data_IF_446742869001
#
_entry.id   IF_446742869001
#
_cell.length_a   1.000
_cell.length_b   1.000
_cell.length_c   1.000
_cell.angle_alpha   90.00
_cell.angle_beta   90.00
_cell.angle_gamma   90.00
#
_symmetry.space_group_name_H-M   'P 1'
#
loop_
_entity.id
_entity.type
_entity.pdbx_description
1 polymer ?
#
# COMPACT_ATOMS: atom_id res chain seq x y z
N UNK A 1 -23.77 1.69 3.82
CA UNK A 1 -23.89 2.05 5.44
C UNK A 1 -23.88 1.30 6.30
N UNK A 2 -24.65 0.35 5.93
CA UNK A 2 -24.56 -0.85 7.45
C UNK A 2 -23.05 -1.03 7.49
N UNK A 3 -22.73 -1.75 6.33
CA UNK A 3 -21.16 -1.35 5.57
C UNK A 3 -20.06 -1.14 6.42
N UNK A 4 -20.34 0.03 5.86
CA UNK A 4 -19.35 1.38 6.99
C UNK A 4 -19.26 0.73 8.36
N UNK A 5 -20.21 0.71 8.88
CA UNK A 5 -20.18 0.46 10.56
C UNK A 5 -19.97 -0.70 11.00
N UNK A 6 -20.23 -1.92 10.04
CA UNK A 6 -19.84 -3.28 10.15
C UNK A 6 -17.94 -2.96 10.06
N UNK A 7 -17.52 -2.33 9.35
CA UNK A 7 -16.50 -2.31 8.78
C UNK A 7 -15.07 -1.96 10.30
N UNK A 8 -16.28 -0.63 10.66
CA UNK A 8 -15.21 -0.05 11.71
C UNK A 8 -15.86 -0.86 13.25
N UNK A 9 -16.48 -1.89 13.29
CA UNK A 9 -16.82 -2.26 13.81
C UNK A 9 -15.48 -3.74 14.49
N UNK A 10 -15.38 -4.59 12.96
CA UNK A 10 -14.76 -5.03 12.73
C UNK A 10 -13.21 -4.96 12.84
N UNK A 11 -13.09 -3.66 12.88
CA UNK A 11 -11.42 -2.86 13.34
C UNK A 11 -11.08 -2.77 14.84
N UNK A 12 -12.09 -2.39 15.59
CA UNK A 12 -12.43 -1.69 16.34
C UNK A 12 -12.05 -3.23 17.30
N UNK A 13 -12.82 -4.39 17.25
CA UNK A 13 -13.24 -5.95 17.78
C UNK A 13 -11.74 -6.35 17.60
N UNK A 14 -10.91 -6.14 16.01
CA UNK A 14 -9.40 -6.76 16.06
C UNK A 14 -8.90 -6.28 17.46
N UNK A 15 -8.49 -5.14 17.58
CA UNK A 15 -7.27 -4.31 18.98
C UNK A 15 -8.23 -4.58 20.15
N UNK A 16 -9.33 -5.15 20.10
CA UNK A 16 -9.42 -5.29 21.32
C UNK A 16 -9.54 -6.77 21.52
N UNK A 17 -9.36 -7.64 20.99
CA UNK A 17 -9.54 -9.21 21.18
C UNK A 17 -7.91 -9.20 21.49
N UNK A 18 -7.18 -8.53 20.99
CA UNK A 18 -5.58 -8.38 21.30
C UNK A 18 -5.09 -7.77 22.18
N UNK A 19 -5.72 -7.22 22.95
CA UNK A 19 -5.91 -6.42 24.45
C UNK A 19 -5.13 -5.24 24.33
N UNK A 20 -5.35 -4.28 22.66
CA UNK A 20 -4.56 -3.44 22.55
C UNK A 20 -5.36 -1.67 22.23
N UNK A 21 -5.58 -1.50 23.81
CA UNK A 21 -6.08 -0.03 23.96
C UNK A 21 -5.59 1.09 22.83
N UNK A 22 -7.05 1.56 21.83
CA UNK A 22 -7.01 2.68 21.11
C UNK A 22 -6.46 3.74 21.90
N UNK A 23 -5.47 4.91 21.51
CA UNK A 23 -5.76 6.39 22.07
C UNK A 23 -6.49 7.36 21.77
N UNK A 24 -7.78 8.04 22.24
CA UNK A 24 -9.11 8.60 21.65
C UNK A 24 -8.35 9.44 20.54
N UNK A 25 -7.74 10.20 20.60
CA UNK A 25 -7.26 11.05 19.57
C UNK A 25 -5.96 10.85 18.52
N UNK A 26 -6.17 9.36 18.68
CA UNK A 26 -5.08 8.76 16.99
C UNK A 26 -6.05 8.92 16.53
N UNK A 27 -5.52 8.92 15.18
CA UNK A 27 -6.20 8.92 13.99
C UNK A 27 -6.82 7.60 12.87
N UNK A 28 -6.59 6.67 13.45
CA UNK A 28 -7.27 5.10 13.72
C UNK A 28 -8.95 5.63 14.60
N UNK A 29 -8.86 6.26 15.96
CA UNK A 29 -10.08 5.89 16.34
C UNK A 29 -10.90 7.27 15.65
N UNK A 30 -10.26 8.39 15.59
CA UNK A 30 -10.94 9.26 14.70
C UNK A 30 -11.83 8.63 13.51
N UNK A 31 -11.13 7.68 12.69
CA UNK A 31 -11.62 7.18 11.48
C UNK A 31 -12.75 6.03 12.13
N UNK A 32 -12.35 5.40 12.91
CA UNK A 32 -13.74 4.38 13.35
C UNK A 32 -15.13 5.55 13.90
N UNK A 33 -14.24 6.09 14.83
CA UNK A 33 -15.75 7.01 15.36
C UNK A 33 -16.42 7.61 14.76
N UNK A 34 -15.99 8.54 13.01
CA UNK A 34 -16.66 9.22 12.49
C UNK A 34 -17.73 8.15 11.42
N UNK A 35 -17.10 6.59 10.94
CA UNK A 35 -17.70 5.74 10.58
C UNK A 35 -18.77 5.28 11.36
N UNK A 36 -18.82 5.24 12.89
CA UNK A 36 -20.00 4.76 13.14
C UNK A 36 -20.50 5.99 13.21
N UNK A 37 -20.69 6.85 13.52
CA UNK A 37 -21.24 8.24 13.60
C UNK A 37 -22.36 8.61 12.35
N UNK A 38 -21.53 8.00 11.53
CA UNK A 38 -21.94 8.11 9.69
C UNK A 38 -23.03 7.10 9.76
N UNK A 39 -22.51 5.85 10.00
CA UNK A 39 -23.66 4.68 10.03
C UNK A 39 -24.99 4.71 10.75
N UNK A 40 -24.62 5.53 11.88
CA UNK A 40 -26.30 6.05 13.00
C UNK A 40 -26.93 6.75 12.70
N UNK A 41 -26.27 7.89 11.98
CA UNK A 41 -27.14 8.93 11.67
C UNK A 41 -27.60 8.84 9.92
N UNK A 42 -27.11 7.88 9.33
CA UNK A 42 -27.80 8.25 8.03
C UNK A 42 -29.27 8.05 7.35
N UNK A 43 -29.87 7.79 8.60
CA UNK A 43 -31.39 8.01 8.57
C UNK A 43 -32.25 8.83 8.58
N UNK A 44 -31.63 10.19 8.20
CA UNK A 44 -32.32 11.16 8.70
C UNK A 44 -32.06 12.20 7.22
N UNK A 45 -31.70 11.99 5.96
CA UNK A 45 -31.47 13.33 5.60
C UNK A 45 -31.39 12.68 3.77
N UNK A 46 -31.05 11.48 3.74
CA UNK A 46 -30.70 10.54 2.01
C UNK A 46 -29.53 11.53 1.33
N UNK A 47 -29.11 12.56 1.91
CA UNK A 47 -27.81 13.39 1.47
C UNK A 47 -26.49 13.15 2.10
N UNK A 48 -25.55 12.18 1.06
CA UNK A 48 -23.98 11.88 2.23
C UNK A 48 -23.40 12.96 1.37
N UNK A 49 -22.79 13.41 2.46
CA UNK A 49 -21.45 14.69 2.18
C UNK A 49 -20.27 13.84 1.49
N UNK A 50 -19.37 14.77 0.70
CA UNK A 50 -18.26 14.45 0.13
C UNK A 50 -17.33 14.11 1.25
N UNK A 51 -17.41 14.37 1.94
CA UNK A 51 -16.38 14.28 3.31
C UNK A 51 -17.01 12.92 4.29
N UNK A 52 -17.68 12.34 3.79
CA UNK A 52 -18.30 10.93 4.36
C UNK A 52 -18.40 10.09 3.28
N UNK A 53 -18.27 9.94 2.55
CA UNK A 53 -18.02 9.41 1.19
C UNK A 53 -16.02 9.03 1.07
N UNK A 54 -15.25 10.32 1.32
CA UNK A 54 -13.98 9.98 1.83
C UNK A 54 -13.72 9.81 2.95
N UNK A 55 -14.17 9.50 3.82
CA UNK A 55 -13.77 9.04 5.16
C UNK A 55 -14.33 7.22 4.71
N UNK A 56 -15.03 7.01 4.20
CA UNK A 56 -15.74 5.56 4.22
C UNK A 56 -14.51 4.84 3.13
N UNK A 57 -13.88 5.62 2.74
CA UNK A 57 -13.33 5.15 1.48
C UNK A 57 -12.07 4.82 1.92
N UNK A 58 -11.32 5.76 3.24
CA UNK A 58 -10.29 5.91 3.83
C UNK A 58 -10.44 4.31 4.92
N UNK A 59 -11.66 4.57 5.63
CA UNK A 59 -11.55 3.51 6.22
C UNK A 59 -11.84 1.89 5.89
N UNK A 60 -12.09 1.69 4.37
CA UNK A 60 -11.95 0.62 3.82
C UNK A 60 -10.51 0.15 2.91
N UNK A 61 -9.58 0.58 3.06
CA UNK A 61 -8.40 0.65 2.46
C UNK A 61 -7.83 0.37 4.02
N UNK A 62 -7.81 0.87 5.47
CA UNK A 62 -7.59 0.49 6.53
C UNK A 62 -8.09 -1.45 6.42
N UNK A 63 -9.26 -1.16 6.77
CA UNK A 63 -9.86 -2.51 6.85
C UNK A 63 -8.94 -3.84 5.91
N UNK A 64 -9.31 -3.13 5.10
CA UNK A 64 -8.92 -4.51 4.08
C UNK A 64 -7.15 -4.78 4.27
N UNK A 65 -6.68 -3.71 4.81
CA UNK A 65 -5.11 -4.11 4.94
C UNK A 65 -5.43 -4.95 6.48
N UNK A 66 -6.02 -4.84 7.36
CA UNK A 66 -5.90 -5.11 8.62
C UNK A 66 -6.54 -6.94 8.63
N UNK A 67 -7.58 -7.30 8.07
CA UNK A 67 -8.36 -8.43 8.25
C UNK A 67 -7.62 -9.52 7.76
N UNK A 68 -6.56 -9.33 7.04
CA UNK A 68 -5.66 -10.21 6.35
C UNK A 68 -5.04 -11.01 7.82
N UNK A 69 -4.83 -9.82 9.23
CA UNK A 69 -4.03 -9.76 9.86
C UNK A 69 -5.18 -11.14 10.87
N UNK A 70 -6.19 -11.21 10.77
CA UNK A 70 -7.06 -12.08 11.88
C UNK A 70 -5.96 -13.45 11.85
N UNK A 71 -5.80 -13.88 12.69
CA UNK A 71 -5.28 -15.46 12.78
C UNK A 71 -3.82 -15.28 12.86
N UNK A 72 -2.88 -14.01 11.91
CA UNK A 72 -1.64 -13.83 11.69
C UNK A 72 -0.55 -14.15 12.98
N UNK A 73 0.52 -14.73 12.88
CA UNK A 73 1.36 -14.82 14.29
C UNK A 73 1.94 -13.41 14.71
N UNK A 74 1.99 -13.09 14.05
CA UNK A 74 2.67 -11.26 13.85
C UNK A 74 1.55 -9.74 14.23
N UNK A 75 0.33 -10.46 14.01
CA UNK A 75 -1.05 -9.88 14.69
C UNK A 75 -0.45 -8.24 15.23
N UNK A 76 -0.27 -8.88 16.71
CA UNK A 76 -0.38 -7.85 17.77
C UNK A 76 0.92 -7.01 17.08
N UNK A 77 1.94 -7.27 16.93
CA UNK A 77 2.75 -6.05 16.39
C UNK A 77 2.42 -5.09 15.77
N UNK A 78 1.84 -5.74 14.27
CA UNK A 78 1.51 -4.52 12.77
C UNK A 78 0.15 -3.69 14.09
N UNK A 79 -0.70 -4.40 14.42
CA UNK A 79 -1.49 -3.54 15.69
C UNK A 79 -1.03 -2.49 16.01
N UNK A 80 0.05 -2.52 17.17
CA UNK A 80 1.13 -1.42 17.61
C UNK A 80 1.41 -0.41 16.76
N UNK A 81 2.07 -1.23 16.03
CA UNK A 81 2.74 -0.28 14.69
C UNK A 81 2.01 0.58 14.10
N UNK A 82 0.50 0.41 13.87
CA UNK A 82 -0.40 1.23 13.03
C UNK A 82 -1.50 1.93 14.29
N UNK A 83 -0.95 1.93 15.47
CA UNK A 83 -1.18 3.01 16.99
C UNK A 83 0.00 3.81 16.56
N UNK A 84 1.24 4.19 15.91
CA UNK A 84 2.09 4.32 16.12
C UNK A 84 2.49 6.14 15.29
N UNK A 85 1.35 6.77 15.00
CA UNK A 85 1.25 8.17 14.26
C UNK A 85 -0.24 8.21 13.63
N UNK A 86 -0.37 9.29 12.42
CA UNK A 86 -1.26 9.61 11.57
C UNK A 86 -1.84 8.07 10.89
N UNK A 87 -2.72 7.97 10.47
CA UNK A 87 -2.88 7.24 9.55
C UNK A 87 -4.35 8.25 8.62
N UNK A 88 -4.22 9.35 8.85
CA UNK A 88 -4.94 10.20 7.91
C UNK A 88 -4.34 10.75 6.59
N UNK A 89 -4.46 10.18 5.31
CA UNK A 89 -3.81 10.60 4.23
C UNK A 89 -3.66 11.39 3.27
N UNK A 90 -4.57 12.02 3.76
CA UNK A 90 -4.69 13.59 3.29
C UNK A 90 -3.75 14.64 3.89
N UNK A 91 -2.75 14.01 4.91
CA UNK A 91 -1.79 14.56 5.87
C UNK A 91 -0.68 13.71 4.57
N UNK A 92 0.61 14.81 4.49
CA UNK A 92 1.89 14.44 4.16
C UNK A 92 2.90 14.24 4.91
N UNK A 93 2.25 14.68 6.46
CA UNK A 93 3.59 14.42 7.20
C UNK A 93 3.85 13.03 7.16
N UNK A 94 5.28 12.77 7.39
CA UNK A 94 5.67 11.27 7.84
C UNK A 94 5.11 10.58 8.92
N UNK A 95 4.65 9.42 8.64
CA UNK A 95 4.16 8.45 9.69
C UNK A 95 4.62 7.20 9.87
N UNK A 96 5.05 6.81 10.91
CA UNK A 96 5.10 5.66 11.20
C UNK A 96 4.08 4.34 11.03
N UNK A 97 2.84 5.20 11.37
CA UNK A 97 1.96 3.95 10.73
C UNK A 97 1.51 3.80 9.70
N UNK A 98 2.04 4.74 8.54
CA UNK A 98 1.19 5.11 7.52
C UNK A 98 2.77 4.03 6.88
N UNK A 99 3.66 3.56 6.81
CA UNK A 99 4.63 2.99 6.45
C UNK A 99 4.52 1.71 6.83
N UNK A 100 3.49 1.19 8.13
CA UNK A 100 3.70 0.09 8.03
C UNK A 100 2.15 -0.33 7.19
N UNK A 101 0.73 0.65 7.47
CA UNK A 101 0.10 0.34 6.56
C UNK A 101 0.81 0.01 5.21
N UNK A 102 1.40 0.71 4.50
CA UNK A 102 2.26 0.25 3.34
C UNK A 102 2.49 -1.23 2.67
N UNK A 103 2.96 -1.24 3.96
CA UNK A 103 3.61 -2.79 4.33
C UNK A 103 2.69 -3.94 4.04
N UNK A 104 1.21 -3.68 4.75
CA UNK A 104 0.26 -4.52 4.86
C UNK A 104 -0.42 -4.59 3.95
N UNK A 105 -0.50 -3.17 2.97
CA UNK A 105 -1.06 -3.30 1.63
C UNK A 105 -0.54 -3.84 0.63
N UNK A 106 0.84 -4.00 0.55
CA UNK A 106 1.86 -4.41 -0.21
C UNK A 106 1.76 -6.02 0.45
N UNK A 107 1.50 -6.63 1.75
CA UNK A 107 0.96 -7.90 1.97
C UNK A 107 -0.14 -8.64 1.09
N UNK A 108 -1.09 -7.52 1.67
CA UNK A 108 -1.94 -8.28 1.08
C UNK A 108 -2.53 -8.51 -0.41
N UNK A 109 -2.03 -7.51 -1.23
CA UNK A 109 -2.06 -7.26 -2.87
C UNK A 109 -1.22 -8.68 -3.20
N UNK A 110 -0.37 -8.84 -2.36
CA UNK A 110 0.57 -10.52 -2.91
C UNK A 110 -0.42 -11.49 -2.48
N UNK A 111 -0.68 -11.67 -1.63
CA UNK A 111 -1.58 -12.49 -1.19
C UNK A 111 -2.75 -12.90 -1.64
N UNK A 112 -3.53 -11.67 -1.99
CA UNK A 112 -4.61 -11.91 -2.92
C UNK A 112 -4.63 -12.07 -4.37
N UNK A 113 -3.39 -11.65 -5.07
CA UNK A 113 -2.88 -12.85 -6.17
C UNK A 113 -2.22 -13.93 -6.31
N UNK A 114 -1.87 -14.66 -4.97
CA UNK A 114 -1.17 -15.73 -5.11
C UNK A 114 -1.46 -16.96 -3.72
N UNK A 115 -3.11 -17.05 -3.39
CA UNK A 115 -3.47 -17.53 -2.56
C UNK A 115 -2.93 -17.94 -1.05
N UNK A 116 -2.22 -16.89 -0.60
CA UNK A 116 -1.50 -17.19 0.96
C UNK A 116 -0.18 -17.64 0.93
N UNK A 117 0.84 -16.88 -0.40
CA UNK A 117 1.78 -17.21 -0.28
C UNK A 117 2.79 -16.23 -0.32
N UNK A 118 2.41 -15.21 0.41
CA UNK A 118 3.37 -13.80 0.97
C UNK A 118 3.22 -13.98 2.46
N UNK A 119 4.33 -13.97 3.13
CA UNK A 119 4.24 -13.82 4.38
C UNK A 119 4.99 -12.05 5.02
N UNK A 120 4.50 -12.17 6.57
CA UNK A 120 4.90 -10.68 6.74
C UNK A 120 6.29 -10.98 7.77
N UNK A 121 7.27 -10.63 6.97
CA UNK A 121 8.64 -10.82 7.47
C UNK A 121 10.07 -10.27 6.99
N UNK A 122 11.28 -10.50 7.49
CA UNK A 122 12.21 -9.40 7.12
C UNK A 122 12.67 -9.76 5.19
N UNK A 123 13.00 -8.84 4.41
CA UNK A 123 12.86 -7.46 4.84
C UNK A 123 11.66 -7.10 5.40
N UNK A 124 10.22 -7.04 4.53
CA UNK A 124 9.50 -6.34 5.21
C UNK A 124 8.22 -7.57 4.72
N UNK A 125 8.02 -7.79 3.58
CA UNK A 125 7.21 -9.11 2.92
C UNK A 125 8.33 -10.05 2.80
N UNK A 126 7.82 -11.18 2.81
CA UNK A 126 8.78 -12.25 1.98
C UNK A 126 7.62 -13.21 1.27
N UNK A 127 8.01 -13.11 0.13
CA UNK A 127 6.68 -13.75 -1.57
C UNK A 127 7.69 -15.14 -1.39
N UNK A 128 7.26 -16.31 -0.96
CA UNK A 128 7.54 -17.98 -1.01
C UNK A 128 7.32 -18.36 -2.51
N UNK A 129 8.05 -18.19 -3.01
CA UNK A 129 7.65 -18.96 -4.64
C UNK A 129 8.18 -20.48 -4.60
N UNK A 130 7.81 -21.16 -5.48
CA UNK A 130 8.02 -22.42 -4.91
C UNK A 130 9.92 -23.28 -5.66
N UNK A 131 10.36 -22.60 -6.36
CA UNK A 131 11.79 -23.23 -6.08
C UNK A 131 12.81 -21.71 -5.44
N UNK A 132 12.12 -20.44 -5.18
CA UNK A 132 12.80 -19.48 -4.26
C UNK A 132 12.05 -18.29 -3.30
N UNK A 133 12.87 -17.86 -2.64
CA UNK A 133 12.24 -16.46 -1.94
C UNK A 133 12.63 -15.08 -2.49
N UNK A 134 11.33 -14.03 -2.39
CA UNK A 134 11.85 -13.13 -2.94
C UNK A 134 11.58 -11.95 -1.82
N UNK A 135 12.72 -11.70 -1.41
CA UNK A 135 12.16 -10.22 0.12
C UNK A 135 11.66 -9.24 -0.66
N UNK A 136 10.77 -8.38 -0.02
CA UNK A 136 10.14 -7.25 -0.60
C UNK A 136 9.91 -6.55 0.61
N UNK A 137 11.26 -5.40 0.20
CA UNK A 137 11.21 -4.24 1.23
C UNK A 137 10.38 -3.10 0.83
N UNK A 138 9.44 -2.80 1.65
CA UNK A 138 8.54 -1.57 1.59
C UNK A 138 8.53 -0.21 2.18
N UNK A 139 8.97 0.85 1.45
CA UNK A 139 9.12 2.46 1.85
C UNK A 139 7.77 3.28 1.13
N UNK A 140 7.37 3.87 2.23
CA UNK A 140 6.73 5.15 1.67
C UNK A 140 7.99 6.20 1.19
N UNK A 141 7.54 7.02 -0.03
CA UNK A 141 8.24 8.19 -0.28
C UNK A 141 7.28 9.38 0.44
N UNK A 142 7.99 10.04 1.13
CA UNK A 142 7.64 11.66 1.34
C UNK A 142 8.04 12.92 0.55
N UNK A 143 9.34 12.80 0.02
CA UNK A 143 9.80 13.27 -0.03
C UNK A 143 10.96 12.88 -1.46
N UNK A 144 10.97 13.58 -2.90
CA UNK A 144 12.06 13.50 -3.72
C UNK A 144 13.26 13.43 -3.33
N UNK A 145 13.62 14.19 -2.65
CA UNK A 145 15.08 14.55 -1.60
C UNK A 145 15.51 13.81 -1.00
N UNK A 146 14.83 12.87 -0.06
CA UNK A 146 15.47 11.43 0.51
C UNK A 146 15.38 10.15 -0.14
N UNK A 147 14.81 9.98 -1.34
CA UNK A 147 14.51 8.72 -2.05
C UNK A 147 16.03 8.06 -1.97
N UNK A 148 16.97 8.49 -2.64
CA UNK A 148 18.15 7.89 -3.39
C UNK A 148 18.48 7.06 -1.59
N UNK A 149 18.06 8.31 -0.22
CA UNK A 149 18.93 7.30 0.76
C UNK A 149 17.99 6.21 1.22
N UNK A 150 16.81 6.27 1.16
CA UNK A 150 15.59 6.04 1.32
C UNK A 150 15.89 4.15 0.73
N UNK A 151 16.12 4.36 -0.99
CA UNK A 151 16.27 2.84 -1.47
C UNK A 151 17.37 2.65 -0.71
N UNK A 152 19.11 3.22 -0.45
CA UNK A 152 20.01 2.87 -0.09
C UNK A 152 19.54 1.96 0.76
N UNK A 153 18.56 2.53 1.77
CA UNK A 153 18.65 1.71 3.26
C UNK A 153 17.58 0.67 3.26
N UNK A 154 16.69 0.29 2.24
CA UNK A 154 15.90 -0.86 1.72
C UNK A 154 17.02 -1.80 0.99
N UNK A 155 18.01 -1.62 0.52
CA UNK A 155 19.00 -2.42 -0.03
C UNK A 155 19.81 -2.71 0.59
N UNK A 156 20.43 -2.46 1.71
CA UNK A 156 20.96 -2.89 2.96
C UNK A 156 20.29 -4.11 3.09
N UNK A 157 18.82 -3.57 3.91
CA UNK A 157 18.11 -4.32 4.59
C UNK A 157 17.86 -6.04 3.77
N UNK A 158 17.44 -6.06 2.66
CA UNK A 158 17.69 -7.11 1.33
C UNK A 158 18.47 -7.70 1.14
N UNK A 159 19.75 -7.02 1.74
CA UNK A 159 21.00 -7.81 1.35
C UNK A 159 21.03 -8.47 2.66
N UNK A 160 20.98 -7.83 3.50
CA UNK A 160 21.10 -8.84 5.10
C UNK A 160 19.98 -9.79 5.54
N UNK A 161 18.83 -9.63 4.69
CA UNK A 161 17.76 -11.18 4.85
C UNK A 161 17.25 -11.98 3.82
N UNK A 162 17.73 -11.17 2.45
CA UNK A 162 17.08 -12.07 0.97
C UNK A 162 18.32 -11.74 0.20
N UNK A 163 19.60 -12.17 0.03
CA UNK A 163 20.72 -11.38 -1.11
C UNK A 163 20.19 -11.96 -2.11
N UNK A 164 20.57 -11.16 -3.32
CA UNK A 164 20.21 -11.31 -4.77
C UNK A 164 18.47 -11.89 -5.30
N UNK A 165 17.96 -11.85 -4.32
CA UNK A 165 16.76 -11.81 -4.85
C UNK A 165 15.60 -10.94 -3.82
N UNK A 166 15.91 -9.79 -3.86
CA UNK A 166 14.99 -8.72 -3.51
C UNK A 166 14.49 -7.86 -4.48
N UNK A 167 13.18 -7.20 -3.93
CA UNK A 167 12.82 -6.27 -4.51
C UNK A 167 12.65 -4.87 -3.45
N UNK A 168 12.75 -3.84 -4.00
CA UNK A 168 12.45 -2.42 -3.45
C UNK A 168 10.81 -2.19 -3.48
N UNK A 169 10.06 -2.16 -2.76
CA UNK A 169 8.51 -1.55 -3.20
C UNK A 169 8.54 -0.33 -2.76
N UNK A 170 8.16 0.82 -3.25
CA UNK A 170 7.65 1.87 -2.68
C UNK A 170 6.27 2.70 -3.10
N UNK A 171 5.68 3.29 -2.24
CA UNK A 171 4.76 4.30 -2.14
C UNK A 171 4.78 5.68 -2.98
N UNK A 172 4.77 6.05 -4.20
CA UNK A 172 4.76 7.68 -4.37
C UNK A 172 3.63 8.05 -4.44
N UNK A 173 2.53 7.91 -3.24
CA UNK A 173 1.20 8.74 -3.14
C UNK A 173 1.08 9.72 -2.29
N UNK A 174 1.95 10.25 -1.54
CA UNK A 174 2.93 11.35 -0.81
C UNK A 174 3.75 12.52 -1.74
N UNK A 175 3.66 11.88 -3.49
CA UNK A 175 4.46 13.08 -4.18
C UNK A 175 3.80 13.82 -5.46
N UNK A 176 2.19 13.24 -4.69
CA UNK A 176 0.93 14.12 -5.69
C UNK A 176 0.57 15.41 -5.47
N UNK A 177 0.34 16.18 -6.07
CA UNK A 177 0.41 17.46 -5.28
C UNK A 177 -0.70 17.43 -4.36
N UNK A 178 -0.69 18.30 -3.16
CA UNK A 178 -1.00 18.68 -2.12
C UNK A 178 -3.18 18.89 -2.41
N UNK A 179 -4.05 18.39 -1.59
CA UNK A 179 -5.40 18.92 -1.31
C UNK A 179 -6.78 18.69 -2.72
N UNK A 180 -5.58 18.29 -3.94
CA UNK A 180 -7.03 17.76 -4.83
C UNK A 180 -6.24 15.84 -4.83
N UNK A 181 -7.78 15.51 -4.68
CA UNK A 181 -7.56 14.40 -5.52
C UNK A 181 -7.15 13.79 -7.01
N UNK A 182 -6.86 12.96 -7.08
CA UNK A 182 -6.77 12.18 -8.68
C UNK A 182 -7.81 12.52 -9.29
N UNK A 183 -8.50 13.69 -9.85
CA UNK A 183 -9.36 13.90 -10.69
C UNK A 183 -9.04 13.45 -12.55
N UNK A 184 -9.90 12.65 -12.96
CA UNK A 184 -10.35 11.96 -14.06
C UNK A 184 -11.81 11.79 -14.16
N UNK A 185 -11.77 11.74 -16.17
CA UNK A 185 -13.55 11.58 -16.70
C UNK A 185 -13.88 9.83 -16.59
N UNK A 186 -12.96 8.91 -16.88
CA UNK A 186 -13.11 7.61 -16.36
C UNK A 186 -11.99 7.16 -15.70
N UNK A 187 -12.66 5.95 -15.11
CA UNK A 187 -11.73 4.96 -14.40
C UNK A 187 -9.90 4.88 -14.72
N UNK A 188 -10.35 4.49 -16.49
CA UNK A 188 -9.09 4.05 -17.38
C UNK A 188 -8.13 5.40 -17.54
N UNK A 189 -8.91 6.32 -17.38
CA UNK A 189 -8.26 7.41 -17.66
C UNK A 189 -7.44 8.10 -15.75
N UNK A 190 -7.92 7.61 -15.35
CA UNK A 190 -7.52 7.30 -13.86
C UNK A 190 -5.85 6.77 -13.31
N UNK A 191 -6.43 5.48 -13.93
CA UNK A 191 -5.43 4.25 -14.20
C UNK A 191 -4.48 4.74 -14.82
N UNK A 192 -4.50 5.33 -16.14
CA UNK A 192 -3.27 6.03 -16.68
C UNK A 192 -2.69 6.67 -16.35
N UNK A 193 -3.53 8.04 -15.75
CA UNK A 193 -2.85 8.95 -14.58
C UNK A 193 -1.59 8.29 -14.16
N UNK A 194 -1.98 7.19 -13.19
CA UNK A 194 -1.30 6.69 -11.59
C UNK A 194 -0.17 5.93 -12.27
N UNK A 195 -0.84 4.79 -13.59
CA UNK A 195 0.71 4.61 -14.28
C UNK A 195 1.65 5.27 -14.73
N UNK A 196 1.00 6.19 -15.39
CA UNK A 196 2.38 7.27 -15.63
C UNK A 196 3.03 8.01 -14.68
N UNK A 197 2.33 8.15 -13.37
CA UNK A 197 2.96 8.41 -12.36
C UNK A 197 4.12 7.57 -12.08
N UNK A 198 3.67 6.67 -11.72
CA UNK A 198 5.09 5.34 -11.61
C UNK A 198 5.70 5.07 -12.76
N UNK A 199 5.74 5.63 -14.16
CA UNK A 199 6.58 5.13 -15.55
C UNK A 199 7.46 6.44 -15.10
N UNK A 200 7.09 7.82 -14.95
CA UNK A 200 7.98 9.33 -14.94
C UNK A 200 8.62 8.76 -13.45
N UNK A 201 8.05 8.34 -12.35
CA UNK A 201 9.20 8.32 -11.01
C UNK A 201 9.82 6.93 -11.50
N UNK A 202 9.74 6.05 -11.88
CA UNK A 202 11.01 5.27 -12.48
C UNK A 202 12.27 5.28 -13.22
N UNK A 203 11.53 6.70 -14.34
CA UNK A 203 12.34 7.02 -15.14
C UNK A 203 13.60 8.14 -15.02
N UNK A 204 12.36 9.05 -14.03
CA UNK A 204 13.66 9.95 -13.44
C UNK A 204 14.87 9.37 -12.88
N UNK A 205 14.56 8.58 -11.96
CA UNK A 205 15.93 7.13 -11.34
C UNK A 205 16.10 6.35 -11.31
N UNK A 206 16.18 6.04 -12.85
CA UNK A 206 16.74 4.89 -13.53
C UNK A 206 18.42 4.52 -13.37
N UNK A 207 19.34 5.41 -13.44
CA UNK A 207 20.37 4.99 -13.27
C UNK A 207 20.90 4.88 -12.18
N UNK A 208 20.26 4.81 -10.56
CA UNK A 208 20.23 4.37 -9.68
C UNK A 208 19.89 3.41 -9.51
N UNK A 209 18.63 2.69 -9.86
CA UNK A 209 18.46 1.55 -9.88
C UNK A 209 19.17 0.76 -10.87
N UNK A 210 19.99 0.93 -11.71
CA UNK A 210 20.45 0.07 -12.69
C UNK A 210 21.84 0.15 -12.03
N UNK A 211 22.01 0.93 -11.47
CA UNK A 211 23.52 0.78 -10.56
C UNK A 211 23.44 -0.59 -9.08
N UNK A 212 22.34 -0.84 -8.69
CA UNK A 212 21.81 -2.30 -7.72
C UNK A 212 21.27 -3.37 -8.53
N UNK A 213 21.11 -2.97 -9.82
CA UNK A 213 20.80 -4.59 -10.48
C UNK A 213 22.34 -4.56 -11.12
N UNK A 214 23.15 -4.43 -11.02
CA UNK A 214 24.39 -4.42 -11.83
C UNK A 214 25.26 -4.40 -10.67
N UNK A 215 25.24 -4.46 -8.99
CA UNK A 215 25.53 -5.12 -7.95
C UNK A 215 25.05 -6.98 -7.79
N UNK A 216 24.00 -7.09 -8.96
CA UNK A 216 23.07 -8.36 -8.19
C UNK A 216 22.86 -8.04 -6.57
N UNK A 217 22.39 -6.89 -6.10
CA UNK A 217 21.70 -6.89 -4.73
C UNK A 217 20.50 -6.58 -4.51
N UNK A 218 19.50 -6.35 -5.55
CA UNK A 218 17.69 -6.34 -5.99
C UNK A 218 17.55 -7.08 -7.74
N UNK A 219 16.50 -7.32 -7.37
CA UNK A 219 16.04 -8.00 -8.88
C UNK A 219 14.91 -6.91 -9.59
N UNK A 220 14.73 -6.13 -8.86
CA UNK A 220 13.29 -5.16 -9.42
C UNK A 220 13.68 -4.12 -8.20
N UNK A 221 12.59 -2.83 -8.85
CA UNK A 221 12.35 -2.04 -8.40
C UNK A 221 10.42 -1.91 -8.45
N UNK A 222 9.65 -1.60 -7.46
CA UNK A 222 8.29 -1.91 -7.57
C UNK A 222 7.30 -0.20 -7.11
N UNK A 223 7.32 0.38 -7.85
CA UNK A 223 6.46 1.55 -7.90
C UNK A 223 5.21 1.83 -7.30
N UNK A 224 4.10 1.99 -6.69
CA UNK A 224 3.14 1.76 -6.40
C UNK A 224 2.41 3.29 -6.11
N UNK A 225 1.30 3.84 -6.71
CA UNK A 225 0.85 5.02 -6.90
C UNK A 225 -0.63 4.20 -6.32
N UNK A 226 -1.39 5.17 -5.07
CA UNK A 226 -2.20 4.52 -4.64
C UNK A 226 -3.13 5.94 -3.85
N UNK A 227 -4.33 6.62 -3.66
CA UNK A 227 -4.87 7.16 -3.93
C UNK A 227 -6.63 7.11 -3.73
N UNK A 228 -7.36 8.02 -3.54
CA UNK A 228 -8.62 8.40 -3.61
C UNK A 228 -8.83 8.87 -5.06
N UNK A 229 -9.34 8.19 -6.03
CA UNK A 229 -9.43 9.17 -7.12
C UNK A 229 -10.98 10.03 -7.83
N UNK A 230 -11.16 11.14 -8.19
CA UNK A 230 -12.67 11.42 -8.23
C UNK A 230 -12.72 11.63 -10.11
N UNK A 231 -13.89 10.57 -10.29
CA UNK A 231 -14.33 10.39 -11.97
C UNK A 231 -15.49 10.65 -12.01
N UNK A 232 -15.24 11.61 -13.15
CA UNK A 232 -16.84 12.78 -13.46
C UNK A 232 -17.65 12.21 -14.46
N UNK A 233 -17.49 10.90 -15.14
CA UNK A 233 -18.25 10.64 -15.56
C UNK A 233 -19.10 9.53 -15.21
N UNK A 234 -18.11 8.33 -14.73
CA UNK A 234 -18.74 6.98 -13.94
C UNK A 234 -19.00 6.96 -13.22
N UNK A 235 -19.87 5.81 -12.41
CA UNK A 235 -20.02 5.49 -10.83
C UNK A 235 -18.85 4.12 -10.75
N UNK A 236 -18.83 3.98 -9.09
CA UNK A 236 -18.92 5.73 -8.17
C UNK A 236 -18.08 6.87 -8.70
N UNK A 237 -18.21 7.97 -8.25
CA UNK A 237 -17.90 9.33 -8.47
C UNK A 237 -16.15 9.00 -7.57
N UNK A 238 -16.44 8.81 -6.06
CA UNK A 238 -15.25 8.56 -5.62
C UNK A 238 -14.51 7.11 -5.55
N UNK A 239 -13.21 6.79 -5.38
CA UNK A 239 -12.93 5.14 -5.77
C UNK A 239 -11.19 5.08 -4.85
N UNK A 240 -11.02 4.00 -4.44
CA UNK A 240 -9.82 3.63 -4.01
C UNK A 240 -9.27 3.29 -5.34
N UNK A 241 -8.17 3.63 -5.68
CA UNK A 241 -7.25 3.37 -6.99
C UNK A 241 -6.09 2.98 -6.41
N UNK A 242 -5.15 2.48 -7.05
CA UNK A 242 -4.02 1.91 -7.38
C UNK A 242 -3.38 1.06 -8.21
N UNK A 243 -2.30 1.40 -8.72
CA UNK A 243 -1.59 1.21 -9.97
C UNK A 243 0.12 0.25 -9.66
N UNK A 244 0.65 -0.65 -9.95
CA UNK A 244 1.78 -1.08 -9.91
C UNK A 244 2.33 -1.06 -11.05
N UNK A 245 3.85 -0.84 -10.90
CA UNK A 245 4.80 -0.79 -11.89
C UNK A 245 5.99 -1.70 -11.55
N UNK A 246 6.84 -2.75 -12.21
CA UNK A 246 7.83 -3.48 -11.56
C UNK A 246 8.54 -2.86 -12.91
N UNK A 247 10.18 -2.91 -12.31
CA UNK A 247 10.90 -2.16 -13.36
C UNK A 247 11.49 -3.44 -12.68
N UNK A 248 13.10 -3.51 -13.78
CA UNK A 248 13.94 -4.81 -13.82
C UNK A 248 14.73 -4.32 -14.97
N UNK A 249 15.78 -5.08 -14.67
CA UNK A 249 17.39 -4.64 -15.31
C UNK A 249 17.01 -5.67 -16.98
N UNK A 250 17.29 -5.68 -18.29
CA UNK A 250 17.12 -6.80 -18.74
C UNK A 250 18.12 -7.96 -18.57
N UNK A 251 19.31 -7.62 -18.17
CA UNK A 251 20.22 -8.54 -18.31
C UNK A 251 20.44 -9.13 -16.60
N UNK A 252 19.69 -9.78 -16.16
CA UNK A 252 19.26 -10.12 -14.68
C UNK A 252 20.04 -11.72 -15.06
N UNK A 253 20.57 -12.34 -13.86
CA UNK A 253 20.54 -14.31 -14.02
C UNK A 253 19.19 -14.70 -13.90
N UNK A 254 19.32 -15.87 -14.27
CA UNK A 254 17.74 -16.53 -14.65
C UNK A 254 17.54 -16.74 -13.43
N UNK A 255 17.73 -16.95 -12.39
CA UNK A 255 16.90 -17.21 -10.72
C UNK A 255 16.29 -15.47 -10.81
N UNK A 256 16.92 -14.45 -11.16
CA UNK A 256 16.52 -13.19 -11.15
C UNK A 256 15.49 -12.69 -11.99
N UNK A 257 15.56 -13.27 -13.32
CA UNK A 257 14.61 -13.20 -14.15
C UNK A 257 13.62 -13.80 -14.17
N UNK A 258 13.60 -14.92 -13.47
CA UNK A 258 12.82 -16.23 -13.36
C UNK A 258 11.73 -15.33 -11.76
N UNK A 259 12.63 -15.05 -10.64
CA UNK A 259 11.78 -14.11 -9.76
C UNK A 259 10.58 -12.87 -10.34
N UNK A 260 11.06 -12.18 -11.18
CA UNK A 260 10.60 -10.89 -12.14
C UNK A 260 9.46 -11.53 -12.88
N UNK A 261 9.94 -12.72 -13.43
CA UNK A 261 8.93 -12.65 -14.61
C UNK A 261 7.56 -13.32 -14.01
N UNK A 262 8.04 -14.28 -12.49
CA UNK A 262 6.88 -14.33 -11.68
C UNK A 262 5.83 -12.83 -11.40
N UNK A 263 6.59 -12.29 -10.71
CA UNK A 263 5.94 -10.99 -10.88
C UNK A 263 5.44 -10.18 -11.11
N UNK A 264 5.78 -10.41 -12.21
CA UNK A 264 4.82 -9.33 -13.53
C UNK A 264 4.05 -10.70 -14.18
N UNK A 265 3.50 -11.86 -13.73
CA UNK A 265 2.69 -11.97 -14.11
C UNK A 265 2.03 -11.85 -13.29
N UNK A 266 1.86 -12.27 -11.63
CA UNK A 266 1.21 -11.03 -11.01
C UNK A 266 0.35 -10.55 -10.99
N UNK A 267 1.22 -9.18 -10.76
CA UNK A 267 1.52 -7.84 -11.16
C UNK A 267 -0.13 -7.32 -12.53
N UNK A 268 0.38 -8.12 -13.51
CA UNK A 268 -0.11 -8.62 -14.91
C UNK A 268 -1.61 -8.37 -14.47
N UNK A 269 -2.37 -9.48 -13.68
CA UNK A 269 -3.20 -9.96 -13.07
C UNK A 269 -4.16 -8.64 -12.49
N UNK A 270 -3.77 -7.57 -12.15
CA UNK A 270 -3.84 -6.55 -10.90
C UNK A 270 -5.23 -5.48 -11.88
N UNK A 271 -4.86 -5.54 -13.31
CA UNK A 271 -5.51 -4.26 -14.38
C UNK A 271 -6.70 -4.70 -14.30
N UNK A 272 -7.27 -5.76 -13.50
CA UNK A 272 -8.77 -5.76 -13.74
C UNK A 272 -9.40 -6.24 -12.60
N UNK A 273 -9.49 -4.76 -11.44
CA UNK A 273 -10.30 -5.13 -10.11
C UNK A 273 -10.72 -3.74 -10.02
#
# INVERSE_FOLDING_TARGET
MSELGDRASEIDDLYKAEGIKLHPQSGLTELINGALELASSSNKTGQVAEGDILLGLHLERVHKALMLLRGHAKRQHYLRKLCTGDLRFMNRTPSPARNSLFELEVWRSLNELRAGAAELDEPDVMLRLPSMNVGVACKKIYSKANFSKTVSNAVKQIRANCPGLGIVAFSIEDLFPEGEGVGADTFDGAADFLSGQCHNFLAEHQDMFIKYFKGSDIVGALAVASTIVDIRIEKPRYSNMQQWLLWSAPELNENAQNAVSHLRKLIGQVKSA
#
